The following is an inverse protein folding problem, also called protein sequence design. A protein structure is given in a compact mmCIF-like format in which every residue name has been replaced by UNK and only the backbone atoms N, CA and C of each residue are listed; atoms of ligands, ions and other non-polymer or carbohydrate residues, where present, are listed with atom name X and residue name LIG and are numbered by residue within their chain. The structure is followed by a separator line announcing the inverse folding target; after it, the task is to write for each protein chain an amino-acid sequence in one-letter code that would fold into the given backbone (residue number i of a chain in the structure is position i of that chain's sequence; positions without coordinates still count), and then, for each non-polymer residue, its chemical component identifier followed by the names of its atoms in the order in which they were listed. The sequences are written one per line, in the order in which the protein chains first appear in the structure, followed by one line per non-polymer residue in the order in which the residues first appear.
data_IF_705810175792
#
_entry.id   IF_705810175792
#
_cell.length_a   1.000
_cell.length_b   1.000
_cell.length_c   1.000
_cell.angle_alpha   90.00
_cell.angle_beta   90.00
_cell.angle_gamma   90.00
#
_symmetry.space_group_name_H-M   'P 1'
#
loop_
_entity.id
_entity.type
_entity.pdbx_description
1 polymer ?
#
# COMPACT_ATOMS: atom_id res chain seq x y z
N UNK A 1 20.95 46.09 -7.37
CA UNK A 1 19.09 44.90 -7.84
C UNK A 1 19.58 43.77 -6.95
N UNK A 2 18.64 43.61 -5.71
CA UNK A 2 19.03 42.81 -5.21
C UNK A 2 17.77 41.57 -5.64
N UNK A 3 18.13 40.34 -6.08
CA UNK A 3 17.24 39.45 -6.69
C UNK A 3 16.70 38.78 -5.57
N UNK A 4 15.32 39.33 -5.24
CA UNK A 4 14.74 38.31 -3.98
C UNK A 4 14.39 37.15 -4.98
N UNK A 5 15.15 35.90 -4.66
CA UNK A 5 14.66 34.72 -5.49
C UNK A 5 13.27 34.36 -3.95
N UNK A 6 12.24 34.44 -4.74
CA UNK A 6 11.38 33.71 -4.31
C UNK A 6 10.90 32.49 -4.23
N UNK A 7 11.56 31.86 -3.19
CA UNK A 7 11.54 30.32 -2.85
C UNK A 7 10.07 30.45 -2.79
N UNK A 8 9.16 29.99 -4.46
CA UNK A 8 8.14 29.30 -4.08
C UNK A 8 8.12 27.86 -3.58
N UNK A 9 7.52 28.43 -2.36
CA UNK A 9 7.40 26.26 -1.13
C UNK A 9 6.61 25.61 -2.70
N UNK A 10 7.51 24.34 -3.08
CA UNK A 10 6.77 23.26 -3.68
C UNK A 10 5.64 22.68 -2.85
N UNK A 11 4.32 22.24 -3.43
CA UNK A 11 3.47 21.54 -3.00
C UNK A 11 4.37 20.35 -2.70
N UNK A 12 3.70 20.04 -1.37
CA UNK A 12 4.40 18.80 -0.58
C UNK A 12 4.21 17.90 -2.21
N UNK A 13 3.19 17.33 -2.43
CA UNK A 13 2.51 16.31 -3.56
C UNK A 13 3.51 16.15 -4.66
N UNK A 14 3.75 17.57 -5.26
CA UNK A 14 4.66 17.87 -6.29
C UNK A 14 5.93 17.26 -5.99
N UNK A 15 6.98 17.42 -4.51
CA UNK A 15 7.92 17.58 -4.38
C UNK A 15 7.90 15.70 -4.22
N UNK A 16 7.35 15.37 -3.51
CA UNK A 16 7.02 13.32 -3.39
C UNK A 16 7.20 13.06 -4.87
N UNK A 17 6.54 13.57 -6.01
CA UNK A 17 6.33 13.29 -7.45
C UNK A 17 7.99 13.25 -7.70
N UNK A 18 8.48 14.46 -7.44
CA UNK A 18 9.56 14.25 -8.09
C UNK A 18 11.05 13.76 -7.26
N UNK A 19 11.08 12.86 -6.07
CA UNK A 19 11.52 12.33 -5.41
C UNK A 19 11.44 10.74 -5.89
N UNK A 20 9.83 10.10 -6.23
CA UNK A 20 9.51 9.09 -6.22
C UNK A 20 10.16 8.71 -7.49
N UNK A 21 9.77 9.67 -8.98
CA UNK A 21 10.48 9.38 -10.18
C UNK A 21 12.16 9.08 -10.03
N UNK A 22 12.81 9.89 -9.17
CA UNK A 22 14.09 9.88 -8.54
C UNK A 22 14.33 8.57 -8.37
N UNK A 23 14.10 7.79 -7.56
CA UNK A 23 14.08 6.67 -7.07
C UNK A 23 13.76 5.40 -7.63
N UNK A 24 15.08 4.39 -8.69
CA UNK A 24 14.25 3.65 -9.67
C UNK A 24 14.40 2.15 -9.34
N UNK A 25 14.29 1.58 -7.80
CA UNK A 25 13.43 1.09 -7.84
C UNK A 25 12.18 0.83 -7.22
N UNK A 26 11.91 1.97 -6.36
CA UNK A 26 10.33 2.58 -6.40
C UNK A 26 9.42 2.50 -7.86
N UNK A 27 10.16 3.26 -8.69
CA UNK A 27 9.49 3.22 -10.10
C UNK A 27 9.42 1.76 -10.84
N UNK A 28 10.50 1.55 -10.78
CA UNK A 28 10.76 -0.11 -11.57
C UNK A 28 8.85 -0.87 -10.35
N UNK A 29 9.28 -1.01 -8.72
CA UNK A 29 8.27 -1.17 -8.53
C UNK A 29 6.27 -1.01 -8.87
N UNK A 30 6.40 0.32 -9.06
CA UNK A 30 5.53 0.52 -10.00
C UNK A 30 4.69 0.35 -11.24
N UNK A 31 5.99 0.43 -11.95
CA UNK A 31 5.67 -0.67 -13.48
C UNK A 31 5.19 -2.07 -13.55
N UNK A 32 5.91 -3.10 -12.33
CA UNK A 32 5.45 -4.14 -11.96
C UNK A 32 4.10 -4.18 -11.53
N UNK A 33 3.77 -3.55 -10.34
CA UNK A 33 2.48 -3.19 -9.83
C UNK A 33 1.51 -3.02 -11.16
N UNK A 34 1.79 -2.13 -11.80
CA UNK A 34 0.44 -1.81 -13.36
C UNK A 34 0.76 -2.95 -14.33
N UNK A 35 1.89 -3.86 -14.18
CA UNK A 35 1.95 -4.91 -14.75
C UNK A 35 1.40 -5.73 -14.16
N UNK A 36 1.04 -6.05 -13.39
CA UNK A 36 0.06 -7.36 -12.56
C UNK A 36 -1.56 -7.18 -12.39
N UNK A 37 -1.36 -5.89 -12.59
CA UNK A 37 -3.01 -5.02 -12.50
C UNK A 37 -3.33 -5.49 -13.88
N UNK A 38 -3.02 -4.76 -14.65
CA UNK A 38 -3.17 -5.30 -16.69
C UNK A 38 -3.36 -6.95 -17.00
N UNK A 39 -2.56 -7.39 -16.30
CA UNK A 39 -2.48 -9.17 -16.23
C UNK A 39 -4.02 -9.73 -15.25
N UNK A 40 -4.27 -9.08 -15.17
CA UNK A 40 -5.44 -9.93 -14.43
C UNK A 40 -6.80 -10.47 -15.44
N UNK A 41 -7.55 -11.03 -15.39
CA UNK A 41 -8.12 -12.45 -16.24
C UNK A 41 -9.55 -11.24 -16.55
N UNK A 42 -10.02 -11.33 -15.81
CA UNK A 42 -10.91 -10.99 -15.64
C UNK A 42 -11.62 -9.55 -15.77
N UNK A 43 -12.39 -9.03 -16.55
CA UNK A 43 -12.07 -7.28 -17.48
C UNK A 43 -12.51 -6.08 -16.41
N UNK A 44 -13.91 -6.59 -15.55
CA UNK A 44 -14.61 -5.77 -14.73
C UNK A 44 -13.37 -5.49 -13.50
N UNK A 45 -13.03 -6.50 -13.42
CA UNK A 45 -11.79 -6.78 -11.67
C UNK A 45 -10.81 -5.84 -12.44
N UNK A 46 -9.94 -6.31 -13.16
CA UNK A 46 -9.36 -5.53 -13.71
C UNK A 46 -9.10 -3.79 -14.48
N UNK A 47 -10.18 -3.87 -14.39
CA UNK A 47 -10.58 -2.13 -14.52
C UNK A 47 -11.27 -1.54 -13.08
N UNK A 48 -11.33 -2.32 -12.15
CA UNK A 48 -11.73 -1.77 -10.71
C UNK A 48 -10.28 -1.40 -10.21
N UNK A 49 -9.26 -2.72 -10.33
CA UNK A 49 -7.86 -2.48 -10.05
C UNK A 49 -7.27 -1.12 -10.71
N UNK A 50 -7.13 -1.04 -11.91
CA UNK A 50 -6.46 -0.16 -12.26
C UNK A 50 -6.75 1.52 -12.20
N UNK A 51 -8.51 1.03 -12.22
CA UNK A 51 -8.92 2.74 -11.48
C UNK A 51 -8.72 3.24 -10.31
N UNK A 52 -8.41 2.37 -8.96
CA UNK A 52 -8.39 2.47 -7.87
C UNK A 52 -6.45 2.49 -7.87
N UNK A 53 -5.63 2.40 -8.33
CA UNK A 53 -4.50 2.45 -9.06
C UNK A 53 -4.34 4.27 -9.83
N UNK A 54 -5.19 4.54 -10.35
CA UNK A 54 -4.77 5.64 -10.74
C UNK A 54 -4.95 6.97 -10.02
N UNK A 55 -6.67 6.50 -9.29
CA UNK A 55 -7.12 7.57 -8.36
C UNK A 55 -7.55 6.94 -7.11
N UNK A 56 -6.62 6.44 -6.05
CA UNK A 56 -6.97 5.71 -4.89
C UNK A 56 -7.97 6.61 -4.23
N UNK A 57 -9.19 6.02 -3.34
CA UNK A 57 -10.25 6.75 -2.75
C UNK A 57 -11.14 7.92 -3.65
N UNK A 58 -11.32 7.73 -5.03
CA UNK A 58 -11.81 8.28 -5.87
C UNK A 58 -13.34 7.98 -5.28
N UNK A 59 -13.46 6.99 -5.33
CA UNK A 59 -15.17 6.47 -5.03
C UNK A 59 -15.49 7.16 -3.68
N UNK A 60 -14.51 7.46 -2.84
CA UNK A 60 -15.12 8.14 -1.60
C UNK A 60 -14.84 9.51 -1.56
N UNK A 61 -14.64 10.29 -2.51
CA UNK A 61 -14.00 11.74 -3.04
C UNK A 61 -12.98 12.65 -2.17
N UNK A 62 -12.15 11.44 -2.04
CA UNK A 62 -10.74 11.26 -1.30
C UNK A 62 -9.33 10.91 -2.09
N UNK A 63 -9.20 11.32 -3.37
CA UNK A 63 -8.34 11.15 -4.38
C UNK A 63 -7.20 10.99 -3.45
N UNK A 64 -6.29 9.93 -3.78
CA UNK A 64 -4.82 10.19 -3.61
C UNK A 64 -3.82 9.99 -5.10
N UNK A 65 -2.47 9.94 -4.66
CA UNK A 65 -1.86 9.24 -5.93
C UNK A 65 -0.31 7.94 -5.92
N UNK A 66 -1.27 7.03 -5.93
CA UNK A 66 -0.65 5.63 -5.65
C UNK A 66 0.80 5.90 -5.79
N UNK A 67 1.27 6.14 -6.99
CA UNK A 67 2.66 6.46 -7.20
C UNK A 67 3.84 6.99 -6.10
N UNK A 68 2.93 8.22 -5.50
CA UNK A 68 4.12 8.67 -4.58
C UNK A 68 3.72 8.58 -3.27
N UNK A 69 2.83 7.90 -2.99
CA UNK A 69 2.51 7.68 -1.99
C UNK A 69 3.59 6.61 -0.73
N UNK A 70 3.82 6.96 0.67
CA UNK A 70 4.40 6.21 1.15
C UNK A 70 3.68 4.98 1.66
N UNK A 71 4.77 3.63 1.79
CA UNK A 71 4.18 2.54 2.36
C UNK A 71 3.64 2.57 3.67
N UNK A 72 4.00 3.42 4.36
CA UNK A 72 3.58 3.36 6.47
C UNK A 72 3.69 5.23 6.61
N UNK A 73 3.49 4.84 7.64
CA UNK A 73 3.96 6.10 8.37
C UNK A 73 5.98 6.27 8.27
N UNK A 74 6.26 7.71 8.12
CA UNK A 74 7.59 8.05 7.29
C UNK A 74 8.42 7.90 8.47
N UNK A 75 8.29 8.21 9.85
CA UNK A 75 9.03 7.78 11.11
C UNK A 75 8.26 6.59 11.33
N UNK A 76 8.59 5.83 12.15
CA UNK A 76 8.12 4.08 12.61
C UNK A 76 7.37 3.64 12.02
N UNK A 77 7.03 4.00 10.67
CA UNK A 77 6.42 2.49 9.80
C UNK A 77 7.16 1.74 8.73
N UNK A 78 7.26 1.48 7.43
CA UNK A 78 7.63 0.84 6.94
C UNK A 78 7.50 1.20 5.66
N UNK A 79 8.74 1.11 4.56
CA UNK A 79 8.62 2.18 3.56
C UNK A 79 8.35 3.04 3.07
N UNK A 80 8.47 4.30 3.99
CA UNK A 80 7.83 5.54 4.62
C UNK A 80 8.61 6.84 3.41
N UNK A 81 8.71 6.29 2.54
CA UNK A 81 9.12 7.21 1.55
C UNK A 81 8.58 7.60 0.02
N UNK A 82 8.72 8.51 -0.41
CA UNK A 82 7.87 8.64 -2.13
C UNK A 82 7.84 7.71 -2.56
N UNK A 83 7.02 6.80 -2.97
CA UNK A 83 7.25 6.08 -3.95
C UNK A 83 6.90 4.90 -3.43
N UNK A 84 7.22 4.49 -1.97
CA UNK A 84 7.52 3.29 -1.30
C UNK A 84 5.82 2.12 -0.86
N UNK A 85 4.55 3.26 -1.15
CA UNK A 85 3.73 1.82 -1.58
C UNK A 85 4.00 1.29 -2.43
N UNK A 86 4.33 1.91 -3.58
CA UNK A 86 4.71 0.72 -4.94
C UNK A 86 5.83 -1.00 -4.46
N UNK A 87 6.63 -0.14 -3.74
CA UNK A 87 7.62 -0.93 -3.31
C UNK A 87 6.87 -2.22 -2.11
N UNK A 88 6.06 -1.56 -1.44
CA UNK A 88 4.95 -2.46 -0.41
C UNK A 88 4.71 -3.70 -1.11
N UNK A 89 3.44 -2.48 -1.71
CA UNK A 89 2.34 -3.81 -2.80
C UNK A 89 3.55 -4.87 -3.53
N UNK A 90 4.32 -4.64 -4.16
CA UNK A 90 4.98 -5.52 -5.22
C UNK A 90 5.76 -6.82 -4.37
N UNK A 91 6.36 -5.93 -3.42
CA UNK A 91 7.18 -6.86 -1.58
C UNK A 91 5.98 -7.75 -1.81
N UNK A 92 4.22 -7.30 -1.15
CA UNK A 92 3.52 -8.49 -0.74
C UNK A 92 3.02 -9.03 -1.88
N UNK A 93 2.70 -8.78 -2.94
CA UNK A 93 2.37 -9.48 -4.28
C UNK A 93 3.57 -11.10 -4.59
N UNK A 94 4.62 -10.59 -4.44
CA UNK A 94 5.82 -11.66 -4.63
C UNK A 94 5.86 -12.33 -3.50
N UNK A 95 5.54 -12.09 -2.47
CA UNK A 95 5.36 -12.91 -1.23
C UNK A 95 4.02 -13.91 -1.35
N UNK A 96 2.94 -13.25 -1.69
CA UNK A 96 1.67 -14.13 -1.98
C UNK A 96 1.91 -15.06 -3.10
N UNK A 97 2.15 -15.07 -4.08
CA UNK A 97 2.60 -15.80 -5.36
C UNK A 97 3.53 -16.82 -4.71
N UNK A 98 4.70 -16.41 -4.64
CA UNK A 98 5.41 -17.70 -3.36
C UNK A 98 5.19 -18.68 -2.83
N UNK A 99 3.91 -17.82 -1.88
CA UNK A 99 2.92 -18.86 -0.89
C UNK A 99 2.30 -19.93 -1.73
N UNK A 100 1.32 -19.31 -2.58
CA UNK A 100 0.46 -19.69 -3.40
C UNK A 100 1.15 -21.15 -4.22
N UNK A 101 2.15 -21.00 -4.52
CA UNK A 101 3.43 -22.18 -5.46
C UNK A 101 3.30 -23.37 -4.14
N UNK A 102 4.13 -22.76 -3.00
CA UNK A 102 4.11 -23.86 -2.53
C UNK A 102 2.90 -24.59 -1.78
N UNK A 103 1.75 -23.83 -1.69
CA UNK A 103 0.74 -24.22 -1.09
C UNK A 103 -0.28 -25.20 -2.53
N UNK A 104 0.04 -24.58 -3.40
CA UNK A 104 -0.43 -25.78 -5.22
C UNK A 104 1.03 -27.16 -5.26
N UNK A 105 2.06 -26.90 -4.64
CA UNK A 105 2.73 -27.82 -4.65
C UNK A 105 2.61 -29.26 -3.69
N UNK A 106 2.50 -28.13 -2.40
CA UNK A 106 2.44 -29.13 -1.32
C UNK A 106 0.96 -29.68 -1.12
N UNK A 107 0.44 -28.89 -1.05
CA UNK A 107 -0.89 -29.14 -0.35
C UNK A 107 -1.97 -28.97 -1.34
N UNK A 108 -1.87 -29.20 -2.83
CA UNK A 108 -2.75 -29.51 -4.03
C UNK A 108 -3.41 -28.51 -3.98
N UNK A 109 -3.27 -27.70 -3.46
CA UNK A 109 -4.33 -26.71 -3.90
C UNK A 109 -4.38 -25.62 -4.62
N UNK A 110 -6.03 -25.14 -5.47
CA UNK A 110 -5.34 -23.98 -6.56
C UNK A 110 -5.95 -22.63 -5.91
N UNK A 111 -5.21 -21.52 -5.80
CA UNK A 111 -5.42 -19.92 -5.78
C UNK A 111 -5.95 -19.95 -7.01
N UNK A 112 -6.53 -18.38 -6.51
CA UNK A 112 -6.83 -17.35 -7.75
C UNK A 112 -6.03 -16.40 -7.39
N UNK A 113 -5.11 -16.16 -8.54
CA UNK A 113 -3.72 -15.16 -9.12
C UNK A 113 -4.28 -13.89 -9.15
N UNK A 114 -5.79 -13.47 -10.09
CA UNK A 114 -6.07 -12.50 -9.54
C UNK A 114 -7.01 -11.92 -8.79
N UNK A 115 -7.59 -12.82 -7.70
CA UNK A 115 -7.29 -12.33 -6.10
C UNK A 115 -6.24 -11.75 -5.59
N UNK A 116 -5.45 -12.59 -5.59
CA UNK A 116 -4.17 -12.09 -5.12
C UNK A 116 -3.89 -10.92 -5.26
N UNK A 117 -3.52 -10.46 -6.55
CA UNK A 117 -3.01 -9.51 -7.16
C UNK A 117 -4.34 -8.44 -6.59
N UNK A 118 -5.24 -8.30 -7.18
CA UNK A 118 -6.36 -7.45 -6.67
C UNK A 118 -5.77 -7.19 -5.17
N UNK A 119 -6.03 -8.21 -4.23
CA UNK A 119 -5.76 -7.65 -3.04
C UNK A 119 -4.57 -7.24 -2.30
N UNK A 120 -3.79 -7.87 -2.76
CA UNK A 120 -2.49 -7.15 -2.52
C UNK A 120 -1.88 -5.69 -2.90
N UNK A 121 -2.99 -5.57 -3.99
CA UNK A 121 -3.04 -4.04 -4.89
C UNK A 121 -3.68 -3.13 -3.89
N UNK A 122 -5.34 -3.69 -3.63
CA UNK A 122 -6.23 -2.79 -2.65
C UNK A 122 -6.09 -2.72 -1.54
N UNK A 123 -5.01 -3.50 -0.35
CA UNK A 123 -5.47 -3.54 1.04
C UNK A 123 -4.65 -1.87 1.49
N UNK A 124 -3.23 -1.36 0.66
CA UNK A 124 -2.99 -0.61 0.95
C UNK A 124 -3.32 1.10 0.18
N UNK A 125 -3.95 0.63 -1.09
CA UNK A 125 -3.93 1.77 -1.74
C UNK A 125 -4.30 3.31 -1.06
N UNK A 126 -5.24 3.12 -0.09
CA UNK A 126 -5.90 4.36 0.45
C UNK A 126 -5.06 4.78 1.23
N UNK A 127 -3.52 4.63 1.33
CA UNK A 127 -2.70 5.46 1.93
C UNK A 127 -2.05 6.39 1.56
N UNK A 128 -2.28 6.31 0.08
CA UNK A 128 -2.08 7.73 -0.84
C UNK A 128 -3.04 8.72 -0.56
N UNK A 129 -4.24 8.66 0.24
CA UNK A 129 -5.35 9.97 0.06
C UNK A 129 -5.08 10.07 2.06
N UNK A 130 -4.53 9.27 3.16
CA UNK A 130 -4.68 9.46 4.77
C UNK A 130 -3.00 9.61 5.18
N UNK A 131 -2.41 9.51 4.08
CA UNK A 131 -0.64 9.59 4.22
C UNK A 131 -0.25 10.65 3.45
N UNK A 132 -0.56 12.11 3.34
CA UNK A 132 -0.17 12.96 2.48
C UNK A 132 1.24 13.67 2.87
N UNK A 133 1.94 13.89 2.21
CA UNK A 133 3.40 14.53 2.70
C UNK A 133 2.64 15.81 3.00
N UNK A 134 3.64 15.91 4.10
CA UNK A 134 3.75 18.00 4.49
C UNK A 134 5.38 18.44 4.15
N UNK A 135 5.00 19.72 3.82
CA UNK A 135 5.96 20.78 3.64
C UNK A 135 7.59 20.28 4.08
N UNK A 136 7.93 19.60 5.45
CA UNK A 136 9.27 19.24 5.85
C UNK A 136 9.82 18.05 5.67
N UNK A 137 8.88 17.45 4.57
CA UNK A 137 8.85 15.91 4.15
C UNK A 137 8.48 14.61 4.83
N UNK A 138 7.46 14.84 5.89
CA UNK A 138 7.02 14.28 6.76
C UNK A 138 5.79 13.90 6.24
N UNK A 139 5.21 12.42 6.58
CA UNK A 139 3.84 12.22 6.83
C UNK A 139 3.56 11.34 7.97
N UNK A 140 2.52 11.37 7.83
CA UNK A 140 1.17 10.62 9.16
C UNK A 140 1.63 11.36 10.13
N UNK A 141 1.26 10.40 12.02
CA UNK A 141 0.42 9.37 11.48
C UNK A 141 -0.59 9.64 10.72
N UNK A 142 -1.23 8.28 10.47
CA UNK A 142 -2.41 7.90 10.23
C UNK A 142 -3.44 8.39 11.21
N UNK A 143 -4.61 8.43 11.31
CA UNK A 143 -6.31 8.33 11.87
C UNK A 143 -6.08 6.43 11.99
N UNK A 144 -7.07 6.58 12.98
CA UNK A 144 -7.55 4.61 13.28
C UNK A 144 -8.95 4.90 13.43
N UNK A 145 -8.89 3.52 12.39
CA UNK A 145 -10.66 3.20 12.35
C UNK A 145 -10.79 2.02 12.71
N UNK A 146 -11.94 1.18 14.09
CA UNK A 146 -11.50 0.00 14.41
C UNK A 146 -10.13 -0.76 14.43
N UNK A 147 -9.41 0.27 15.22
CA UNK A 147 -8.09 -0.31 15.45
C UNK A 147 -7.02 -0.85 14.52
N UNK A 148 -7.24 -0.46 13.27
CA UNK A 148 -6.34 -0.23 12.27
C UNK A 148 -6.39 1.44 11.24
N UNK A 149 -5.17 1.27 10.48
CA UNK A 149 -5.15 2.60 10.28
C UNK A 149 -6.18 2.77 9.33
N UNK A 150 -6.31 4.27 8.92
CA UNK A 150 -8.18 4.83 8.53
C UNK A 150 -7.74 4.17 6.77
N UNK A 151 -6.79 3.92 6.20
CA UNK A 151 -6.59 3.38 4.71
C UNK A 151 -7.36 2.17 4.38
N UNK A 152 -7.46 1.06 5.30
CA UNK A 152 -7.88 0.02 5.19
C UNK A 152 -9.03 -0.34 5.47
N UNK A 153 -9.75 0.28 6.39
CA UNK A 153 -11.02 0.26 6.64
C UNK A 153 -11.68 1.02 5.36
N UNK A 154 -11.36 2.58 4.52
CA UNK A 154 -11.73 3.34 3.54
C UNK A 154 -11.31 2.32 2.40
N UNK A 155 -10.65 1.51 2.15
CA UNK A 155 -10.13 0.25 0.79
C UNK A 155 -10.77 -0.26 0.97
N UNK A 156 -12.07 -0.92 2.12
CA UNK A 156 -12.65 -1.99 1.95
C UNK A 156 -13.71 -1.27 1.70
N UNK A 157 -14.67 -0.01 2.21
CA UNK A 157 -15.09 0.85 1.83
C UNK A 157 -15.17 1.01 0.22
N UNK A 158 -14.40 1.31 -0.24
CA UNK A 158 -13.94 1.53 -1.72
C UNK A 158 -13.83 0.03 -2.83
N UNK A 159 -13.80 -0.95 -1.99
CA UNK A 159 -14.15 -2.42 -2.98
C UNK A 159 -15.78 -2.62 -2.72
N UNK A 160 -16.49 -2.50 -1.18
CA UNK A 160 -17.94 -2.51 -1.27
C UNK A 160 -18.88 -1.29 -2.54
N UNK A 161 -18.59 -0.21 -2.57
CA UNK A 161 -18.82 0.83 -3.49
C UNK A 161 -18.63 0.23 -4.79
N UNK A 162 -17.78 -0.56 -5.20
CA UNK A 162 -17.41 -0.96 -6.19
C UNK A 162 -17.77 -2.45 -7.25
N UNK A 163 -18.65 -3.03 -5.97
CA UNK A 163 -19.48 -3.94 -5.82
C UNK A 163 -18.24 -5.47 -6.03
N UNK A 164 -17.19 -5.30 -5.69
CA UNK A 164 -16.34 -6.71 -5.39
C UNK A 164 -16.72 -7.70 -5.07
N UNK A 165 -16.39 -8.85 -5.39
CA UNK A 165 -16.92 -10.38 -4.46
C UNK A 165 -16.98 -10.29 -3.31
N UNK A 166 -17.94 -10.80 -2.43
CA UNK A 166 -17.77 -10.41 -1.00
C UNK A 166 -16.48 -11.33 -0.48
N UNK A 167 -16.62 -12.58 -1.03
CA UNK A 167 -14.98 -13.17 -0.49
C UNK A 167 -13.98 -12.74 -0.88
N UNK A 168 -13.75 -11.24 -1.96
CA UNK A 168 -12.51 -11.24 -2.39
C UNK A 168 -12.22 -9.85 -1.49
N UNK A 169 -13.33 -8.95 -0.78
CA UNK A 169 -13.48 -8.24 0.18
C UNK A 169 -12.96 -8.55 1.24
N UNK A 170 -13.19 -9.61 2.10
CA UNK A 170 -13.06 -10.84 2.89
C UNK A 170 -11.50 -11.05 2.97
N UNK A 171 -10.91 -11.45 1.49
CA UNK A 171 -9.43 -11.19 1.40
C UNK A 171 -8.69 -10.26 1.40
N UNK A 172 -9.46 -9.34 1.03
CA UNK A 172 -8.95 -7.53 1.28
C UNK A 172 -8.50 -7.13 2.59
N UNK A 173 -9.01 -7.26 3.14
CA UNK A 173 -9.49 -7.30 4.99
C UNK A 173 -8.55 -8.09 5.46
N UNK A 174 -8.30 -9.14 5.32
CA UNK A 174 -7.22 -10.25 5.55
C UNK A 174 -5.69 -10.03 5.74
N UNK A 175 -5.28 -9.06 4.92
CA UNK A 175 -4.01 -8.12 4.86
C UNK A 175 -3.37 -8.07 6.69
N UNK A 176 -4.05 -7.36 6.87
CA UNK A 176 -4.00 -6.93 8.70
C UNK A 176 -3.97 -8.02 9.53
N UNK A 177 -4.77 -9.03 8.94
CA UNK A 177 -5.03 -10.31 10.20
C UNK A 177 -6.43 -10.58 10.35
N UNK A 178 -6.51 -11.57 10.78
CA UNK A 178 -8.33 -12.54 10.51
C UNK A 178 -9.27 -12.47 11.18
N UNK A 179 -8.99 -11.56 12.00
CA UNK A 179 -10.20 -11.17 12.82
C UNK A 179 -10.80 -9.69 11.99
N UNK A 180 -11.59 -10.06 11.20
CA UNK A 180 -12.03 -9.30 10.02
C UNK A 180 -13.41 -8.18 10.42
N UNK A 181 -14.01 -9.11 11.20
CA UNK A 181 -15.64 -8.25 11.35
C UNK A 181 -15.60 -6.85 11.38
N UNK A 182 -15.04 -6.45 12.08
CA UNK A 182 -14.93 -4.96 12.75
C UNK A 182 -14.88 -4.43 11.89
N UNK A 183 -13.83 -4.19 11.00
CA UNK A 183 -13.44 -3.87 9.93
C UNK A 183 -14.19 -3.72 8.77
N UNK A 184 -14.84 -4.90 8.55
CA UNK A 184 -15.98 -5.13 7.22
C UNK A 184 -17.33 -4.17 7.66
N UNK A 185 -17.74 -4.23 9.10
CA UNK A 185 -18.66 -3.48 9.47
C UNK A 185 -18.57 -2.09 9.50
N UNK A 186 -17.65 -1.73 9.77
CA UNK A 186 -16.84 -0.28 9.58
C UNK A 186 -17.09 0.39 8.55
N UNK A 187 -16.64 -0.35 7.68
CA UNK A 187 -16.59 -0.29 5.85
C UNK A 187 -17.75 0.12 5.72
N UNK A 188 -18.98 -0.95 5.96
CA UNK A 188 -20.56 -0.98 5.01
C UNK A 188 -21.00 0.66 5.44
N UNK A 189 -20.69 0.79 6.96
CA UNK A 189 -21.61 1.52 7.76
C UNK A 189 -20.89 2.93 6.88
N UNK A 190 -19.09 3.09 6.33
CA UNK A 190 -19.09 4.12 5.65
C UNK A 190 -19.31 4.50 4.47
N UNK A 191 -19.45 3.05 3.43
CA UNK A 191 -20.13 2.81 2.67
C UNK A 191 -21.73 3.00 1.51
N UNK A 192 -22.52 2.80 3.26
CA UNK A 192 -23.80 3.30 3.37
C UNK A 192 -24.78 2.18 2.52
N UNK A 193 -24.16 0.90 2.97
CA UNK A 193 -24.61 -0.42 2.13
C UNK A 193 -25.27 -1.09 3.33
N UNK A 194 -26.43 -2.23 2.77
CA UNK A 194 -26.84 -2.32 4.19
C UNK A 194 -25.79 -4.26 5.01
N UNK A 195 -25.47 -3.94 5.88
CA UNK A 195 -24.86 -4.67 6.88
C UNK A 195 -24.69 -6.26 6.45
N UNK A 196 -23.65 -6.12 6.16
CA UNK A 196 -23.53 -8.22 6.01
C UNK A 196 -23.20 -8.82 7.19
N UNK A 197 -23.66 -10.32 6.85
CA UNK A 197 -23.36 -11.42 8.31
C UNK A 197 -21.66 -11.69 7.57
N UNK A 198 -21.09 -11.38 9.33
CA UNK A 198 -19.68 -11.80 9.08
C UNK A 198 -18.80 -13.44 8.46
N UNK A 199 -18.10 -13.34 7.32
CA UNK A 199 -18.00 -14.76 7.22
C UNK A 199 -17.61 -15.96 8.13
N UNK A 200 -18.13 -16.54 8.54
CA UNK A 200 -17.91 -17.38 9.20
C UNK A 200 -16.56 -18.75 8.89
N UNK A 201 -16.03 -18.65 6.98
CA UNK A 201 -14.77 -19.26 6.71
C UNK A 201 -14.43 -18.06 5.72
N UNK A 202 -13.00 -18.31 6.05
CA UNK A 202 -12.31 -17.37 5.11
C UNK A 202 -11.81 -18.19 3.70
N UNK A 203 -11.45 -18.01 2.53
CA UNK A 203 -11.14 -18.21 1.58
C UNK A 203 -9.18 -18.38 1.85
N UNK A 204 -8.78 -19.69 1.42
CA UNK A 204 -7.48 -20.06 1.51
C UNK A 204 -6.32 -18.70 1.32
N UNK A 205 -6.96 -17.71 -0.23
CA UNK A 205 -6.08 -16.54 -0.42
C UNK A 205 -6.43 -15.63 0.68
N UNK A 206 -7.11 -15.31 1.74
CA UNK A 206 -6.77 -14.44 2.83
C UNK A 206 -5.78 -15.08 3.69
N UNK A 207 -5.72 -16.36 4.08
CA UNK A 207 -4.55 -16.70 5.12
C UNK A 207 -3.07 -16.22 3.95
N UNK A 208 -2.87 -16.64 2.83
CA UNK A 208 -2.27 -16.22 2.60
C UNK A 208 -1.51 -14.91 2.07
N UNK A 209 -2.92 -13.96 1.65
CA UNK A 209 -2.42 -12.70 1.51
C UNK A 209 -2.04 -12.08 3.11
N UNK A 210 -2.42 -12.83 4.40
CA UNK A 210 -2.17 -12.23 5.75
C UNK A 210 -0.61 -12.33 5.52
N UNK A 211 -0.07 -13.40 5.72
CA UNK A 211 1.18 -14.03 5.55
C UNK A 211 2.25 -13.22 5.07
N UNK A 212 1.86 -12.99 3.35
CA UNK A 212 2.51 -12.13 2.67
C UNK A 212 2.81 -10.79 2.93
N UNK A 213 1.74 -9.86 3.59
CA UNK A 213 1.72 -8.55 4.27
C UNK A 213 2.55 -8.64 5.80
N UNK A 214 2.76 -9.91 6.14
CA UNK A 214 3.48 -9.64 7.31
C UNK A 214 4.85 -9.58 7.69
N UNK A 215 5.49 -8.96 6.91
CA UNK A 215 6.80 -8.61 6.96
C UNK A 215 7.50 -7.79 7.34
N UNK A 216 6.59 -6.69 7.68
CA UNK A 216 6.86 -5.47 8.74
C UNK A 216 7.73 -5.90 9.58
N UNK A 217 8.35 -6.92 10.68
CA UNK A 217 9.25 -6.82 11.19
C UNK A 217 10.81 -6.61 11.03
N UNK A 218 10.83 -7.18 9.62
CA UNK A 218 11.96 -6.98 8.91
C UNK A 218 12.22 -4.94 7.98
N UNK A 219 11.02 -4.84 7.25
CA UNK A 219 10.42 -3.45 6.69
C UNK A 219 11.03 -2.66 7.49
N UNK A 220 10.10 -2.45 8.56
CA UNK A 220 9.97 -1.60 9.60
C UNK A 220 11.16 -0.86 10.12
N UNK A 221 11.56 -2.53 10.66
CA UNK A 221 13.54 -2.48 11.09
C UNK A 221 14.12 -1.63 10.17
N UNK A 222 14.18 -2.13 9.21
CA UNK A 222 15.17 -1.50 8.28
C UNK A 222 15.18 -0.25 7.77
N UNK A 223 13.27 0.25 7.87
CA UNK A 223 13.50 1.57 7.82
C UNK A 223 13.32 2.54 8.75
N UNK A 224 13.16 1.96 10.06
CA UNK A 224 13.50 2.66 11.26
C UNK A 224 15.16 2.69 11.73
N UNK A 225 16.17 2.23 10.93
CA UNK A 225 17.10 1.86 11.33
C UNK A 225 17.77 2.99 10.09
N UNK A 226 17.45 2.96 8.96
CA UNK A 226 17.68 3.89 8.08
C UNK A 226 16.97 5.50 8.12
N UNK A 227 15.84 5.67 8.73
CA UNK A 227 15.42 6.56 9.02
C UNK A 227 16.00 7.61 10.41
N UNK A 228 16.57 6.66 11.23
CA UNK A 228 17.80 7.06 12.44
C UNK A 228 18.71 7.62 11.62
N UNK A 229 19.50 6.95 10.99
CA UNK A 229 20.71 7.20 10.54
C UNK A 229 20.87 7.98 9.03
N UNK A 230 20.08 8.71 8.57
CA UNK A 230 19.70 9.45 7.23
C UNK A 230 19.38 11.02 8.43
N UNK A 231 19.82 11.93 6.74
CA UNK A 231 19.18 13.37 7.06
C UNK A 231 17.93 13.17 7.61
N UNK A 232 17.28 14.43 8.04
CA UNK A 232 16.12 14.48 8.07
C UNK A 232 15.41 15.34 7.20
N UNK A 233 13.72 15.61 7.03
CA UNK A 233 12.98 16.21 6.36
C UNK A 233 13.98 15.54 4.65
N UNK A 234 13.10 16.20 3.74
CA UNK A 234 13.06 16.07 2.15
C UNK A 234 14.66 15.50 2.39
N UNK A 235 15.60 15.86 2.43
CA UNK A 235 17.25 15.39 2.00
C UNK A 235 17.61 14.04 2.41
N UNK A 236 16.63 13.14 3.29
CA UNK A 236 16.20 11.92 3.74
C UNK A 236 16.38 11.17 2.47
N UNK A 237 15.23 11.66 1.68
CA UNK A 237 15.10 10.94 0.22
C UNK A 237 16.26 10.76 -0.75
N UNK A 238 16.80 12.21 -0.83
CA UNK A 238 17.77 12.02 -1.71
C UNK A 238 19.37 11.40 -1.21
N UNK A 239 19.58 11.54 0.31
CA UNK A 239 19.99 10.53 0.69
C UNK A 239 20.21 8.68 -0.19
N UNK A 240 18.62 8.48 -0.03
CA UNK A 240 17.94 7.01 -0.07
C UNK A 240 17.97 6.86 -1.58
N UNK A 241 18.42 8.20 -2.56
CA UNK A 241 18.82 7.80 -4.14
C UNK A 241 20.09 7.34 -4.47
N UNK A 242 21.15 7.36 -3.67
CA UNK A 242 22.33 7.46 -3.30
C UNK A 242 22.44 5.83 -2.67
N UNK A 243 22.11 5.39 -1.54
CA UNK A 243 21.90 4.50 -1.09
C UNK A 243 21.27 3.34 -1.35
N UNK A 244 20.55 3.59 -2.59
CA UNK A 244 19.62 2.61 -3.58
C UNK A 244 18.52 1.80 -2.94
N UNK A 245 18.51 1.54 -1.60
CA UNK A 245 17.16 1.12 -0.90
C UNK A 245 17.25 1.24 0.67
N UNK A 246 16.32 1.23 1.78
CA UNK A 246 16.39 0.59 2.97
C UNK A 246 16.75 -0.70 2.98
N UNK A 247 16.56 -1.74 2.91
CA UNK A 247 17.03 -3.05 2.96
C UNK A 247 18.19 -2.98 2.51
N UNK A 248 18.84 -2.34 1.22
CA UNK A 248 20.63 -2.50 1.09
C UNK A 248 20.93 -1.90 1.92
N UNK A 249 20.53 -0.76 2.71
CA UNK A 249 21.22 0.22 3.87
C UNK A 249 21.58 -0.46 4.83
N UNK A 250 20.45 -1.29 5.09
CA UNK A 250 20.43 -2.38 6.59
C UNK A 250 20.99 -3.51 6.44
N UNK A 251 21.02 -4.05 5.23
CA UNK A 251 21.80 -5.07 5.27
C UNK A 251 23.63 -5.17 5.23
N UNK A 252 23.83 -4.04 4.61
CA UNK A 252 25.65 -3.27 4.99
C UNK A 252 25.68 -2.32 6.18
N UNK A 253 25.27 -1.69 6.62
CA UNK A 253 25.18 -0.71 8.04
C UNK A 253 25.29 -2.06 9.04
N UNK A 254 25.40 -3.14 8.79
CA UNK A 254 25.51 -3.99 9.94
C UNK A 254 26.66 -4.96 9.98
#
# INVERSE_FOLDING_TARGET
MLALLIAVALDPAAHAREVARGLPFARNAMLEVRRAAAAIGDPALRAAVEAQILAPGASLKKAGDFAVAPGGNCQGGHHGYPGGLAVHTLATLLHARALAQVYERVYQTKLRDDWLVTAAIWHDSLKAATLPWREDGSCGPEAEIAGTGEHHVLGLAAALLRHLPKELIAVIASAHGLSICPWLSEAERIASVEPGACPAKLPIEAYVLHFADSDYPLTGAAWSDYAERAPQGWERYEALKADGNELLFFSRSR
#
